data_IF_357546928838
#
_entry.id   IF_357546928838
#
_cell.length_a   1.000
_cell.length_b   1.000
_cell.length_c   1.000
_cell.angle_alpha   90.00
_cell.angle_beta   90.00
_cell.angle_gamma   90.00
#
_symmetry.space_group_name_H-M   'P 1'
#
loop_
_entity.id
_entity.type
_entity.pdbx_description
1 polymer ?
#
# COMPACT_ATOMS: atom_id res chain seq x y z
N UNK A 1 -12.86 50.76 20.02
CA UNK A 1 -11.96 49.65 20.50
C UNK A 1 -12.07 48.44 20.53
N UNK A 2 -12.78 48.33 21.71
CA UNK A 2 -13.19 46.80 22.23
C UNK A 2 -13.88 46.22 20.83
N UNK A 3 -14.81 46.91 20.41
CA UNK A 3 -15.60 45.42 19.33
C UNK A 3 -14.58 45.21 18.28
N UNK A 4 -13.69 45.77 17.66
CA UNK A 4 -12.67 45.72 16.75
C UNK A 4 -11.74 44.65 16.91
N UNK A 5 -11.32 44.54 18.60
CA UNK A 5 -10.79 43.74 19.27
C UNK A 5 -11.02 42.31 19.19
N UNK A 6 -12.51 42.06 19.39
CA UNK A 6 -13.59 40.84 19.58
C UNK A 6 -13.92 40.51 18.29
N UNK A 7 -13.92 40.81 17.18
CA UNK A 7 -14.17 41.08 15.91
C UNK A 7 -12.88 40.28 15.17
N UNK A 8 -11.17 40.38 15.54
CA UNK A 8 -10.06 40.07 15.33
C UNK A 8 -9.72 39.02 15.65
N UNK A 9 -10.17 38.52 17.00
CA UNK A 9 -10.25 37.44 18.15
C UNK A 9 -11.12 36.29 17.31
N UNK A 10 -12.33 36.50 16.86
CA UNK A 10 -13.22 35.44 16.28
C UNK A 10 -12.64 35.09 14.97
N UNK A 11 -11.92 36.21 13.95
CA UNK A 11 -11.28 35.96 12.97
C UNK A 11 -10.37 34.42 12.88
N UNK A 12 -9.39 35.16 14.27
CA UNK A 12 -8.16 34.33 13.88
C UNK A 12 -8.73 32.44 15.07
N UNK A 13 -9.70 32.74 15.32
CA UNK A 13 -10.23 31.62 16.10
C UNK A 13 -11.04 30.79 14.96
N UNK A 14 -11.67 31.67 13.92
CA UNK A 14 -12.22 31.17 12.90
C UNK A 14 -11.24 30.00 11.68
N UNK A 15 -10.16 31.06 11.25
CA UNK A 15 -8.73 30.14 10.78
C UNK A 15 -8.05 29.23 11.20
N UNK A 16 -8.06 29.30 12.93
CA UNK A 16 -7.53 27.82 13.28
C UNK A 16 -8.55 26.69 13.53
N UNK A 17 -9.55 26.92 13.46
CA UNK A 17 -10.80 26.00 13.03
C UNK A 17 -10.77 25.21 11.70
N UNK A 18 -10.99 26.27 10.98
CA UNK A 18 -10.39 25.80 9.02
C UNK A 18 -9.04 25.22 9.38
N UNK A 19 -8.07 25.25 9.89
CA UNK A 19 -6.66 24.95 9.46
C UNK A 19 -6.84 23.16 10.03
N UNK A 20 -7.58 23.18 11.50
CA UNK A 20 -7.25 22.07 11.66
C UNK A 20 -8.66 21.56 11.07
N UNK A 21 -9.77 21.48 10.64
CA UNK A 21 -10.37 20.99 9.91
C UNK A 21 -10.27 19.92 8.53
N UNK A 22 -9.12 21.07 7.87
CA UNK A 22 -8.52 20.83 7.12
C UNK A 22 -7.52 20.22 7.10
N UNK A 23 -6.50 20.03 8.05
CA UNK A 23 -5.93 18.85 8.73
C UNK A 23 -6.20 17.46 8.84
N UNK A 24 -7.46 17.18 9.60
CA UNK A 24 -8.17 15.93 9.55
C UNK A 24 -8.86 15.76 8.21
N UNK A 25 -9.41 16.75 7.15
CA UNK A 25 -9.82 15.85 6.73
C UNK A 25 -8.58 15.73 5.27
N UNK A 26 -7.36 15.83 5.69
CA UNK A 26 -6.40 15.38 4.56
C UNK A 26 -6.53 14.17 4.38
N UNK A 27 -7.07 13.62 2.95
CA UNK A 27 -7.01 12.07 2.74
C UNK A 27 -5.39 10.88 3.41
N UNK A 28 -6.01 10.81 4.03
CA UNK A 28 -4.33 9.73 4.48
C UNK A 28 -3.76 8.56 3.24
N UNK A 29 -2.99 8.57 2.54
CA UNK A 29 -2.29 7.55 2.23
C UNK A 29 -2.06 6.51 2.31
N UNK A 30 -3.08 5.36 2.03
CA UNK A 30 -2.85 4.30 2.90
C UNK A 30 -1.82 3.17 1.52
N UNK A 31 -0.12 2.62 1.95
CA UNK A 31 0.31 2.10 0.95
C UNK A 31 0.76 0.39 1.70
N UNK A 32 -0.46 -0.13 0.68
CA UNK A 32 -0.20 -1.73 1.02
C UNK A 32 1.19 -2.21 0.38
N UNK A 33 1.95 -3.06 0.76
CA UNK A 33 2.99 -3.96 0.38
C UNK A 33 2.78 -5.16 -0.10
N UNK A 34 2.60 -5.51 -1.77
CA UNK A 34 2.60 -6.38 -2.35
C UNK A 34 4.18 -7.22 -3.09
N UNK A 35 3.53 -8.73 -2.40
CA UNK A 35 4.73 -9.27 -3.14
C UNK A 35 4.33 -10.56 -3.67
N UNK A 36 4.82 -10.80 -4.90
CA UNK A 36 4.49 -12.02 -5.97
C UNK A 36 5.66 -12.10 -7.16
N UNK A 37 6.21 -13.90 -7.25
CA UNK A 37 7.31 -14.32 -7.66
C UNK A 37 6.93 -13.77 -9.17
N UNK A 38 8.27 -14.18 -10.33
CA UNK A 38 8.11 -14.24 -11.73
C UNK A 38 7.99 -15.30 -12.37
N UNK A 39 6.89 -16.09 -13.21
CA UNK A 39 6.66 -16.90 -13.88
C UNK A 39 5.26 -17.09 -13.20
N UNK A 40 5.14 -18.13 -13.90
CA UNK A 40 3.41 -19.17 -13.73
C UNK A 40 3.58 -20.06 -12.68
N UNK A 41 2.58 -20.07 -11.38
CA UNK A 41 2.70 -21.41 -11.03
C UNK A 41 2.45 -22.36 -11.73
N UNK A 42 1.92 -22.60 -13.30
CA UNK A 42 1.45 -23.87 -13.80
C UNK A 42 3.07 -23.87 -15.08
N UNK A 43 4.22 -23.21 -14.51
CA UNK A 43 5.22 -23.55 -15.69
C UNK A 43 4.70 -23.35 -17.54
N UNK A 44 3.96 -22.56 -17.67
CA UNK A 44 3.52 -21.87 -18.86
C UNK A 44 4.26 -20.60 -18.79
N UNK A 45 4.82 -20.00 -20.05
CA UNK A 45 5.35 -19.23 -20.55
C UNK A 45 4.51 -18.02 -20.33
N UNK A 46 4.56 -17.29 -19.13
CA UNK A 46 3.71 -15.96 -19.08
C UNK A 46 4.75 -15.03 -19.59
N UNK A 47 4.95 -14.36 -20.57
CA UNK A 47 5.36 -13.05 -21.11
C UNK A 47 4.79 -11.95 -20.53
N UNK A 48 3.94 -11.71 -20.11
CA UNK A 48 2.89 -10.58 -19.82
C UNK A 48 2.67 -10.27 -18.14
N UNK A 49 2.86 -11.24 -17.67
CA UNK A 49 2.89 -11.49 -16.12
C UNK A 49 2.51 -10.30 -15.56
N UNK A 50 3.95 -9.36 -15.72
CA UNK A 50 3.24 -8.05 -14.62
C UNK A 50 2.41 -6.93 -15.63
N UNK A 51 2.29 -6.88 -17.11
CA UNK A 51 1.68 -6.19 -17.72
C UNK A 51 0.20 -6.51 -17.01
N UNK A 52 -0.39 -7.72 -16.51
CA UNK A 52 -1.61 -7.37 -16.30
C UNK A 52 -1.60 -7.29 -14.89
N UNK A 53 -0.95 -7.56 -13.75
CA UNK A 53 -0.79 -7.15 -12.70
C UNK A 53 -0.61 -5.88 -12.50
N UNK A 54 0.23 -4.49 -13.15
CA UNK A 54 0.41 -3.34 -13.83
C UNK A 54 -0.80 -2.57 -13.61
N UNK A 55 -1.91 -3.56 -14.43
CA UNK A 55 -3.54 -2.97 -14.95
C UNK A 55 -4.44 -3.38 -13.98
N UNK A 56 -3.70 -4.35 -13.08
CA UNK A 56 -4.78 -4.35 -11.80
C UNK A 56 -4.62 -3.51 -10.91
N UNK A 57 -3.25 -3.44 -10.60
CA UNK A 57 -2.78 -2.53 -9.80
C UNK A 57 -3.35 -0.74 -10.16
N UNK A 58 -3.17 -0.40 -10.89
CA UNK A 58 -4.15 0.43 -11.42
C UNK A 58 -5.39 0.93 -11.78
N UNK A 59 -6.24 -0.04 -12.01
CA UNK A 59 -7.13 -0.26 -12.22
C UNK A 59 -7.74 -0.38 -10.22
N UNK A 60 -7.18 -0.66 -9.36
CA UNK A 60 -7.45 -0.57 -7.95
C UNK A 60 -7.03 0.53 -7.31
N UNK A 61 -5.90 1.18 -7.80
CA UNK A 61 -5.64 2.56 -7.00
C UNK A 61 -6.77 3.89 -7.56
N UNK A 62 -7.50 3.33 -8.90
CA UNK A 62 -8.37 4.32 -9.37
C UNK A 62 -9.63 4.33 -8.71
N UNK A 63 -9.85 3.36 -8.50
CA UNK A 63 -11.43 2.67 -7.64
C UNK A 63 -11.29 3.19 -5.98
N UNK A 64 -10.28 3.05 -5.50
CA UNK A 64 -9.77 3.10 -4.01
C UNK A 64 -9.15 4.16 -3.82
N UNK A 65 -9.64 5.42 -4.01
CA UNK A 65 -8.35 6.89 -3.97
C UNK A 65 -8.08 7.24 -2.42
N UNK A 66 -6.58 7.24 -2.21
CA UNK A 66 -5.73 7.08 -1.39
C UNK A 66 -5.32 5.73 -0.63
N UNK A 67 -5.24 4.57 -1.47
CA UNK A 67 -4.83 3.66 -1.73
C UNK A 67 -3.45 3.79 -2.33
N UNK A 68 -1.96 3.29 -1.98
CA UNK A 68 -1.45 3.06 -3.08
C UNK A 68 -0.50 1.88 -3.05
N UNK A 69 -0.70 0.64 -4.00
CA UNK A 69 0.48 -0.26 -4.14
C UNK A 69 1.68 -0.04 -4.44
N UNK A 70 2.32 -0.63 -3.22
CA UNK A 70 3.97 -0.90 -3.39
C UNK A 70 4.28 -2.36 -4.12
N UNK A 71 4.60 -2.88 -4.44
CA UNK A 71 4.72 -4.30 -5.04
C UNK A 71 6.34 -4.87 -5.48
N UNK A 72 6.60 -5.38 -4.93
CA UNK A 72 7.89 -6.14 -5.26
C UNK A 72 7.92 -7.26 -6.15
N UNK A 73 8.26 -6.76 -7.59
CA UNK A 73 8.49 -8.01 -8.62
C UNK A 73 9.47 -8.18 -8.83
N UNK A 74 9.68 -9.45 -10.07
CA UNK A 74 11.13 -9.45 -10.21
C UNK A 74 12.09 -10.77 -9.54
N UNK A 75 11.18 -11.55 -8.44
CA UNK A 75 11.85 -12.09 -7.51
C UNK A 75 11.64 -13.70 -8.48
N UNK A 76 12.23 -14.44 -8.53
CA UNK A 76 12.30 -15.86 -9.27
C UNK A 76 11.46 -16.40 -8.41
N UNK A 77 10.58 -17.56 -9.07
CA UNK A 77 9.80 -18.22 -8.53
C UNK A 77 10.84 -19.37 -7.46
N UNK A 78 11.63 -19.43 -7.68
CA UNK A 78 13.06 -20.54 -6.91
C UNK A 78 13.31 -19.81 -5.69
N UNK A 79 13.72 -18.57 -5.87
CA UNK A 79 14.23 -17.46 -4.59
C UNK A 79 13.28 -17.02 -4.39
N UNK A 80 11.90 -17.49 -4.18
CA UNK A 80 10.90 -16.64 -3.33
C UNK A 80 10.55 -17.07 -2.41
N UNK A 81 10.80 -18.56 -1.70
CA UNK A 81 10.50 -19.00 -0.56
C UNK A 81 11.68 -18.29 0.80
N UNK A 82 13.42 -18.54 -0.06
CA UNK A 82 13.87 -17.95 0.90
C UNK A 82 14.00 -16.76 0.86
N UNK A 83 13.63 -15.59 -0.27
CA UNK A 83 12.93 -14.12 -0.03
C UNK A 83 12.07 -13.76 0.76
N UNK A 84 11.15 -14.36 0.88
CA UNK A 84 10.13 -14.22 2.16
C UNK A 84 10.66 -14.62 3.44
N UNK A 85 11.43 -16.05 3.32
CA UNK A 85 12.31 -15.94 5.19
C UNK A 85 12.69 -14.85 5.76
N UNK A 86 13.55 -14.26 4.38
CA UNK A 86 14.35 -12.81 4.95
C UNK A 86 13.46 -11.57 5.72
N UNK A 87 12.39 -11.42 4.36
CA UNK A 87 11.28 -10.24 5.20
C UNK A 87 10.92 -10.83 6.74
N UNK A 88 10.68 -11.98 6.38
CA UNK A 88 9.61 -12.41 7.86
C UNK A 88 10.73 -12.41 8.82
N UNK A 89 12.28 -13.04 9.09
CA UNK A 89 13.35 -12.93 9.89
C UNK A 89 13.53 -11.22 10.24
N UNK A 90 13.38 -10.14 9.05
CA UNK A 90 13.16 -8.68 9.27
C UNK A 90 11.94 -8.30 9.70
N UNK A 91 11.45 -8.82 9.93
CA UNK A 91 9.89 -8.25 10.37
C UNK A 91 9.82 -7.11 9.73
N UNK A 92 9.68 -7.55 8.16
CA UNK A 92 9.27 -6.73 7.04
C UNK A 92 8.42 -7.67 6.02
N UNK A 93 7.14 -8.03 6.51
CA UNK A 93 6.20 -8.99 6.09
C UNK A 93 5.40 -8.08 5.29
N UNK A 94 4.93 -8.37 3.98
CA UNK A 94 4.25 -7.64 3.18
C UNK A 94 2.77 -7.80 3.80
N UNK A 95 2.08 -6.73 3.61
CA UNK A 95 0.38 -7.35 3.75
C UNK A 95 -0.12 -7.77 2.95
N UNK A 96 -0.03 -7.64 1.67
CA UNK A 96 -0.43 -8.97 0.63
C UNK A 96 1.09 -9.85 0.40
N UNK A 97 0.81 -11.33 -0.32
CA UNK A 97 1.26 -11.70 -0.82
C UNK A 97 1.09 -13.13 -1.47
N UNK A 98 1.77 -13.42 -2.33
CA UNK A 98 1.42 -15.11 -3.15
C UNK A 98 2.49 -15.72 -2.15
N UNK A 99 1.39 -17.05 -1.84
CA UNK A 99 1.76 -18.16 -1.44
C UNK A 99 2.40 -19.23 -2.18
N UNK A 100 3.69 -19.92 -2.49
CA UNK A 100 3.80 -21.04 -3.01
C UNK A 100 3.12 -22.60 -1.99
N UNK A 101 2.77 -23.62 -3.30
CA UNK A 101 1.66 -24.64 -2.36
C UNK A 101 2.39 -25.38 -1.72
N UNK A 102 4.01 -25.62 -2.27
CA UNK A 102 5.03 -26.20 -1.12
C UNK A 102 5.03 -25.82 0.27
N UNK A 103 5.04 -23.88 0.27
CA UNK A 103 5.04 -23.38 1.03
C UNK A 103 3.70 -23.04 2.31
N UNK A 104 3.02 -23.06 1.39
CA UNK A 104 1.85 -22.97 1.95
C UNK A 104 1.56 -23.40 3.67
N UNK A 105 1.49 -24.72 4.29
CA UNK A 105 1.67 -25.59 5.18
C UNK A 105 2.83 -24.26 6.49
N UNK A 106 3.78 -23.44 6.21
CA UNK A 106 4.48 -23.05 7.11
C UNK A 106 4.02 -21.86 6.92
N UNK A 107 2.83 -21.17 6.71
CA UNK A 107 2.45 -19.76 6.70
C UNK A 107 1.13 -19.73 7.62
N UNK A 108 0.31 -21.42 7.98
CA UNK A 108 -0.75 -21.62 8.44
C UNK A 108 -0.75 -22.06 9.78
N UNK A 109 0.23 -22.83 10.17
CA UNK A 109 0.74 -23.40 11.37
C UNK A 109 1.55 -22.37 12.16
#
# INVERSE_FOLDING_TARGET
MRKKRKLFLGAIFFIAILGIFFYICRPKETVIEFAMFNGSNWDVAVQESYSVIDKAIEKFEKEHKGVKINYSGGIQKEDYSEWMSERILKDKMPDIFMVLDEDFENYIN
#
